data_IF_422379866399
#
_entry.id   IF_422379866399
#
_cell.length_a   1.000
_cell.length_b   1.000
_cell.length_c   1.000
_cell.angle_alpha   90.00
_cell.angle_beta   90.00
_cell.angle_gamma   90.00
#
_symmetry.space_group_name_H-M   'P 1'
#
loop_
_entity.id
_entity.type
_entity.pdbx_description
1 polymer ?
#
# COMPACT_ATOMS: atom_id res chain seq x y z
N UNK A 1 0.65 12.59 19.70
CA UNK A 1 1.04 11.59 18.38
C UNK A 1 2.24 11.48 17.74
N UNK A 2 2.25 10.32 17.55
CA UNK A 2 4.17 10.42 16.94
C UNK A 2 3.61 10.40 15.08
N UNK A 3 4.57 10.79 14.63
CA UNK A 3 4.72 10.93 13.17
C UNK A 3 5.08 9.46 12.41
N UNK A 4 5.06 8.79 11.71
CA UNK A 4 5.58 7.34 11.36
C UNK A 4 5.76 7.42 9.65
N UNK A 5 6.86 7.80 9.14
CA UNK A 5 7.00 7.91 7.58
C UNK A 5 7.23 6.80 6.85
N UNK A 6 6.35 6.68 5.55
CA UNK A 6 5.86 4.96 5.04
C UNK A 6 6.51 5.60 3.69
N UNK A 7 7.15 4.22 3.55
CA UNK A 7 7.50 4.68 1.54
C UNK A 7 6.56 2.89 2.00
N UNK A 8 5.82 3.07 0.10
CA UNK A 8 5.48 1.58 -0.09
C UNK A 8 5.81 1.26 -1.59
N UNK A 9 5.69 0.15 -1.67
CA UNK A 9 5.59 -0.78 -3.03
C UNK A 9 5.66 -2.13 -3.16
N UNK A 10 4.87 -1.94 -4.59
CA UNK A 10 4.34 -3.56 -5.00
C UNK A 10 4.95 -4.04 -6.22
N UNK A 11 4.63 -5.21 -6.68
CA UNK A 11 6.02 -6.25 -7.47
C UNK A 11 5.09 -6.98 -8.27
N UNK A 12 5.11 -7.42 -9.75
CA UNK A 12 4.39 -8.33 -9.84
C UNK A 12 4.82 -9.05 -10.94
N UNK A 13 5.16 -10.59 -11.48
CA UNK A 13 5.72 -11.12 -12.57
C UNK A 13 4.79 -11.78 -13.03
N UNK A 14 4.33 -11.09 -14.60
CA UNK A 14 3.70 -11.37 -15.60
C UNK A 14 1.93 -11.73 -14.82
N UNK A 15 1.70 -10.33 -14.49
CA UNK A 15 0.20 -9.33 -14.00
C UNK A 15 -1.00 -10.27 -14.29
N UNK A 16 -1.51 -11.06 -14.12
CA UNK A 16 -1.47 -11.81 -12.86
C UNK A 16 -0.44 -12.69 -13.13
N UNK A 17 0.32 -13.00 -11.76
CA UNK A 17 1.38 -13.79 -11.54
C UNK A 17 1.56 -13.51 -10.18
N UNK A 18 3.53 -14.36 -9.62
CA UNK A 18 3.59 -14.01 -8.30
C UNK A 18 4.27 -12.76 -8.29
N UNK A 19 3.53 -11.90 -6.80
CA UNK A 19 3.75 -10.60 -6.65
C UNK A 19 4.22 -10.83 -4.78
N UNK A 20 4.58 -9.47 -4.83
CA UNK A 20 5.50 -9.48 -3.56
C UNK A 20 4.99 -7.75 -3.27
N UNK A 21 4.89 -7.31 -2.03
CA UNK A 21 4.93 -6.07 -1.16
C UNK A 21 5.86 -5.65 -0.44
N UNK A 22 6.27 -4.52 -0.38
CA UNK A 22 7.15 -4.10 0.66
C UNK A 22 6.80 -2.44 0.79
N UNK A 23 7.47 -2.31 2.34
CA UNK A 23 7.53 -1.26 3.20
C UNK A 23 8.27 -1.05 4.06
N UNK A 24 8.75 0.22 3.95
CA UNK A 24 9.81 0.63 4.95
C UNK A 24 9.19 1.59 5.87
N UNK A 25 9.00 1.79 7.05
CA UNK A 25 8.73 2.68 8.39
C UNK A 25 9.61 3.12 9.18
N UNK A 26 9.56 4.44 9.46
CA UNK A 26 10.54 4.76 10.16
C UNK A 26 10.03 6.18 11.01
N UNK A 27 10.53 6.32 12.07
CA UNK A 27 10.05 7.10 12.82
C UNK A 27 10.64 7.57 14.13
N UNK A 28 11.20 8.70 14.22
CA UNK A 28 12.59 8.95 14.57
C UNK A 28 13.82 8.22 14.26
N UNK A 29 14.76 7.76 14.98
CA UNK A 29 15.40 7.00 14.41
C UNK A 29 15.20 5.29 14.54
N UNK A 30 14.34 5.01 14.59
CA UNK A 30 14.01 3.81 14.51
C UNK A 30 13.15 3.52 13.44
N UNK A 31 13.81 2.35 12.86
CA UNK A 31 13.45 1.76 11.17
C UNK A 31 12.36 0.27 11.15
N UNK A 32 11.73 0.03 10.19
CA UNK A 32 10.55 -1.52 10.21
C UNK A 32 10.93 -1.25 9.18
N UNK A 33 10.79 -2.58 8.23
CA UNK A 33 10.71 -2.94 7.05
C UNK A 33 10.18 -4.23 7.44
N UNK A 34 8.91 -4.25 6.50
CA UNK A 34 8.27 -5.40 6.07
C UNK A 34 7.85 -5.52 4.80
N UNK A 35 7.73 -6.83 4.46
CA UNK A 35 7.56 -7.40 3.06
C UNK A 35 6.94 -8.98 2.95
N UNK A 36 6.18 -8.74 1.53
CA UNK A 36 5.55 -10.36 1.65
C UNK A 36 5.24 -10.20 0.40
N UNK A 37 4.72 -11.66 -0.13
CA UNK A 37 4.09 -12.08 -1.28
C UNK A 37 3.06 -12.93 -1.45
N UNK A 38 3.04 -12.87 -2.55
CA UNK A 38 1.27 -14.16 -3.23
C UNK A 38 1.72 -15.03 -4.27
N UNK A 39 1.17 -15.73 -4.26
CA UNK A 39 1.57 -17.11 -5.32
C UNK A 39 1.05 -16.79 -6.94
N UNK A 40 -0.15 -15.68 -6.81
CA UNK A 40 -0.93 -15.17 -7.73
C UNK A 40 -1.95 -14.44 -7.46
N UNK A 41 -1.39 -12.90 -7.74
CA UNK A 41 -1.95 -11.86 -7.40
C UNK A 41 -1.81 -10.58 -8.83
N UNK A 42 -2.12 -9.61 -8.40
CA UNK A 42 -1.61 -8.24 -9.45
C UNK A 42 -1.06 -7.45 -8.70
N UNK A 43 -0.34 -6.28 -9.78
CA UNK A 43 0.36 -5.32 -9.05
C UNK A 43 -0.31 -4.73 -8.17
N UNK A 44 -1.52 -4.17 -8.83
CA UNK A 44 -2.10 -2.87 -8.20
C UNK A 44 -2.69 -3.91 -6.77
N UNK A 45 -2.74 -4.92 -6.60
CA UNK A 45 -3.27 -5.57 -5.19
C UNK A 45 -2.09 -5.38 -4.53
N UNK A 46 -0.73 -5.89 -4.85
CA UNK A 46 0.36 -5.61 -4.04
C UNK A 46 0.57 -3.78 -3.51
N UNK A 47 0.25 -2.89 -4.54
CA UNK A 47 0.71 -1.64 -3.87
C UNK A 47 -0.65 -1.44 -3.13
N UNK A 48 -1.88 -1.85 -3.19
CA UNK A 48 -2.71 -1.61 -2.06
C UNK A 48 -2.20 -2.32 -0.76
N UNK A 49 -1.88 -3.71 -0.83
CA UNK A 49 -1.18 -4.52 0.30
C UNK A 49 -0.24 -3.75 1.08
N UNK A 50 0.63 -2.87 0.17
CA UNK A 50 1.89 -2.50 0.91
C UNK A 50 1.41 -1.21 2.21
N UNK A 51 0.57 -0.56 1.10
CA UNK A 51 -0.17 0.46 2.33
C UNK A 51 -1.02 -0.54 3.41
N UNK A 52 -2.07 -1.31 3.11
CA UNK A 52 -2.33 -2.19 4.23
C UNK A 52 -1.48 -2.39 5.37
N UNK A 53 -0.49 -3.10 5.35
CA UNK A 53 0.12 -3.75 5.82
C UNK A 53 1.19 -2.70 6.78
N UNK A 54 1.85 -1.64 6.18
CA UNK A 54 2.24 -0.90 6.81
C UNK A 54 1.12 0.00 8.14
N UNK A 55 0.18 0.60 7.52
CA UNK A 55 -0.86 1.09 8.33
C UNK A 55 -1.33 -0.27 9.99
N UNK A 56 -1.13 -1.09 9.38
CA UNK A 56 -1.86 -2.39 9.98
C UNK A 56 -0.93 -2.70 11.21
N UNK A 57 0.78 -2.20 11.01
CA UNK A 57 1.72 -2.38 11.69
C UNK A 57 2.08 -1.45 12.91
N UNK A 58 1.00 -0.44 12.35
CA UNK A 58 1.07 0.83 13.72
C UNK A 58 0.08 0.20 14.86
N UNK A 59 0.73 0.52 16.13
CA UNK A 59 0.09 -0.30 17.47
C UNK A 59 -1.35 1.22 17.85
N UNK A 60 -0.94 2.27 17.70
CA UNK A 60 -1.58 3.39 18.20
C UNK A 60 -1.58 4.46 17.15
N UNK A 61 -2.98 5.02 17.19
CA UNK A 61 -3.33 6.47 16.02
C UNK A 61 -2.07 7.05 15.87
N UNK A 62 -1.57 7.40 14.59
CA UNK A 62 -0.33 8.06 14.21
C UNK A 62 -0.51 8.76 13.32
N UNK A 63 0.33 9.83 12.85
CA UNK A 63 0.44 10.90 11.61
C UNK A 63 1.14 9.96 10.75
N UNK A 64 0.53 9.35 9.71
CA UNK A 64 1.10 8.67 8.90
C UNK A 64 1.82 9.74 7.83
N UNK A 65 2.50 9.79 7.29
CA UNK A 65 3.35 10.22 5.73
C UNK A 65 3.50 9.60 4.60
N UNK A 66 2.96 9.12 3.83
CA UNK A 66 2.88 7.85 3.34
C UNK A 66 3.53 8.11 2.09
N UNK A 67 4.27 7.70 1.19
CA UNK A 67 5.11 8.03 0.00
C UNK A 67 4.94 6.75 -0.94
N UNK A 68 3.87 7.10 -2.16
CA UNK A 68 3.83 6.09 -3.22
C UNK A 68 3.94 6.64 -4.53
N UNK A 69 4.42 5.67 -5.32
CA UNK A 69 4.42 5.93 -6.90
C UNK A 69 3.46 5.31 -7.47
N UNK A 70 2.19 4.49 -7.07
CA UNK A 70 1.13 3.94 -7.58
C UNK A 70 0.20 5.05 -7.62
N UNK A 71 -0.02 5.61 -9.52
CA UNK A 71 -1.49 5.48 -9.71
C UNK A 71 -3.01 5.69 -9.49
N UNK A 72 -2.66 3.67 -9.41
CA UNK A 72 -4.07 3.20 -8.88
C UNK A 72 -4.19 3.39 -7.68
N UNK A 73 -3.42 3.29 -6.95
CA UNK A 73 -3.50 4.02 -5.21
C UNK A 73 -3.99 5.27 -5.09
N UNK A 74 -3.58 5.99 -5.76
CA UNK A 74 -3.65 7.72 -5.96
C UNK A 74 -5.04 8.12 -6.30
N UNK A 75 -5.29 7.35 -7.95
CA UNK A 75 -6.78 7.79 -8.33
C UNK A 75 -7.33 7.31 -7.43
N UNK A 76 -7.35 6.32 -6.62
CA UNK A 76 -8.84 5.07 -5.65
C UNK A 76 -8.74 6.53 -4.41
N UNK A 77 -7.77 7.06 -3.60
CA UNK A 77 -7.98 7.44 -2.59
C UNK A 77 -9.08 9.28 -3.15
N UNK A 78 -7.99 9.31 -4.05
CA UNK A 78 -8.18 10.64 -4.44
C UNK A 78 -9.60 10.76 -5.11
N UNK A 79 -9.99 10.24 -5.68
CA UNK A 79 -11.06 10.28 -6.73
C UNK A 79 -12.04 8.91 -6.82
N UNK A 80 -11.97 7.59 -7.21
CA UNK A 80 -12.83 6.51 -6.90
C UNK A 80 -13.59 6.44 -5.15
N UNK A 81 -12.86 6.05 -4.75
CA UNK A 81 -13.28 5.59 -3.69
C UNK A 81 -14.91 6.23 -3.04
N UNK A 82 -14.55 7.89 -3.27
CA UNK A 82 -15.53 8.67 -2.64
C UNK A 82 -17.02 8.50 -3.68
N UNK A 83 -17.29 8.15 -4.82
CA UNK A 83 -18.03 7.74 -5.64
C UNK A 83 -18.76 5.99 -4.98
N UNK A 84 -17.57 5.04 -4.95
CA UNK A 84 -18.02 3.74 -4.33
C UNK A 84 -18.78 3.89 -2.80
N UNK A 85 -17.60 4.71 -2.26
CA UNK A 85 -18.82 4.99 -0.62
C UNK A 85 -20.46 5.07 -0.90
N UNK A 86 -20.44 5.92 -1.86
CA UNK A 86 -22.11 6.64 -2.42
C UNK A 86 -22.56 5.56 -2.82
N UNK A 87 -21.95 5.15 -3.47
CA UNK A 87 -22.89 3.89 -4.78
C UNK A 87 -22.75 2.45 -4.02
N UNK A 88 -22.46 2.13 -2.68
CA UNK A 88 -22.69 0.65 -2.10
C UNK A 88 -21.47 -0.18 -2.62
N UNK A 89 -20.27 0.24 -2.99
CA UNK A 89 -19.18 -0.26 -3.74
C UNK A 89 -19.30 -0.59 -5.04
N UNK A 90 -20.25 -0.26 -5.27
CA UNK A 90 -20.45 -1.24 -6.78
C UNK A 90 -20.32 0.49 -8.09
N UNK A 91 -19.43 -0.52 -9.10
CA UNK A 91 -19.62 0.59 -10.40
C UNK A 91 -21.09 0.63 -10.95
N UNK A 92 -20.93 2.10 -11.68
CA UNK A 92 -22.26 2.43 -12.36
C UNK A 92 -22.90 1.32 -12.90
N UNK A 93 -22.63 -0.10 -13.64
CA UNK A 93 -22.85 -0.95 -13.84
C UNK A 93 -23.58 -2.27 -12.82
N UNK A 94 -23.46 -1.56 -11.64
CA UNK A 94 -23.71 -2.41 -10.29
C UNK A 94 -22.89 -3.40 -10.37
N UNK A 95 -21.75 -3.64 -10.61
CA UNK A 95 -20.90 -4.70 -10.94
C UNK A 95 -19.73 -4.11 -9.30
N UNK A 96 -19.64 -5.63 -8.58
CA UNK A 96 -18.81 -5.34 -7.18
C UNK A 96 -17.47 -4.43 -8.15
N UNK A 97 -16.83 -3.17 -6.94
CA UNK A 97 -15.59 -2.44 -7.36
C UNK A 97 -14.66 -3.57 -7.20
N UNK A 98 -13.56 -3.27 -8.27
CA UNK A 98 -12.36 -4.19 -8.24
C UNK A 98 -11.66 -4.02 -7.25
N UNK A 99 -11.16 -5.33 -6.67
CA UNK A 99 -10.40 -5.07 -4.93
C UNK A 99 -10.76 -4.61 -4.29
N UNK A 100 -12.45 -4.51 -4.22
CA UNK A 100 -12.98 -3.82 -3.05
C UNK A 100 -12.81 -4.39 -1.75
N UNK A 101 -12.16 -5.88 -1.33
CA UNK A 101 -11.64 -6.18 -0.21
C UNK A 101 -10.51 -5.11 0.40
N UNK A 102 -9.39 -5.08 -0.76
CA UNK A 102 -8.41 -4.50 -0.19
C UNK A 102 -8.84 -2.39 -0.01
N UNK A 103 -9.75 -2.48 -0.64
CA UNK A 103 -10.17 -0.96 -0.78
C UNK A 103 -10.73 -0.72 1.07
N UNK A 104 -11.67 -1.80 1.33
CA UNK A 104 -12.51 -1.16 2.50
C UNK A 104 -11.60 -1.67 3.28
N UNK A 105 -10.41 -2.18 3.86
CA UNK A 105 -9.33 -2.69 4.93
C UNK A 105 -8.71 -1.31 4.82
N UNK A 106 -8.31 -0.94 3.72
CA UNK A 106 -7.82 0.62 3.70
C UNK A 106 -8.47 2.10 3.89
N UNK A 107 -9.82 1.65 3.93
CA UNK A 107 -10.40 2.84 3.87
C UNK A 107 -10.52 2.76 5.55
N UNK A 108 -10.96 1.68 6.60
CA UNK A 108 -10.87 1.46 7.37
C UNK A 108 -9.58 1.97 8.11
N UNK A 109 -8.38 1.39 7.30
CA UNK A 109 -7.11 1.95 8.21
C UNK A 109 -7.18 3.39 8.22
N UNK A 110 -7.53 4.17 7.20
CA UNK A 110 -7.12 5.45 6.89
C UNK A 110 -7.70 6.50 7.60
N UNK A 111 -9.17 5.71 8.22
CA UNK A 111 -10.50 6.50 9.06
C UNK A 111 -9.44 6.26 10.83
N UNK A 112 -8.69 5.09 11.19
CA UNK A 112 -8.09 5.12 12.26
C UNK A 112 -6.68 6.09 12.57
N UNK A 113 -5.98 6.47 11.27
CA UNK A 113 -4.45 7.26 11.71
C UNK A 113 -5.26 8.78 10.84
N UNK A 114 -4.19 9.32 11.14
CA UNK A 114 -3.77 10.64 10.23
C UNK A 114 -2.87 10.81 9.63
N UNK A 115 -3.46 10.03 7.65
CA UNK A 115 -2.72 10.04 6.85
C UNK A 115 -2.73 10.86 5.65
N UNK A 116 -1.15 11.54 5.70
CA UNK A 116 -0.76 12.53 4.46
C UNK A 116 -0.40 11.66 3.36
N UNK A 117 -1.12 11.72 2.02
CA UNK A 117 -0.16 11.04 1.10
C UNK A 117 0.84 12.21 0.01
N UNK A 118 1.98 11.36 -0.14
CA UNK A 118 2.95 11.80 -0.68
C UNK A 118 2.92 10.96 -2.40
N UNK A 119 2.55 11.47 -3.33
CA UNK A 119 2.91 10.56 -4.54
C UNK A 119 3.86 11.23 -5.00
N UNK A 120 4.92 9.78 -5.43
CA UNK A 120 5.98 10.28 -5.51
C UNK A 120 6.27 9.80 -7.10
N UNK A 121 6.97 10.40 -8.40
CA UNK A 121 7.27 10.05 -9.54
C UNK A 121 8.21 8.93 -9.49
N UNK A 122 8.03 8.07 -10.36
CA UNK A 122 9.02 6.68 -10.44
C UNK A 122 10.65 7.23 -9.83
N UNK A 123 10.82 6.35 -9.18
CA UNK A 123 11.96 6.45 -7.94
C UNK A 123 13.11 5.83 -8.27
N UNK A 124 14.17 6.35 -9.58
CA UNK A 124 15.39 5.81 -9.51
C UNK A 124 16.75 6.50 -8.47
N UNK A 125 16.11 7.15 -7.60
CA UNK A 125 16.88 8.29 -7.09
C UNK A 125 17.06 8.41 -5.71
N UNK A 126 15.69 8.07 -5.37
CA UNK A 126 15.39 7.99 -3.98
C UNK A 126 15.98 7.03 -3.09
N UNK A 127 16.44 6.69 -2.46
CA UNK A 127 16.84 5.42 -1.69
C UNK A 127 15.95 4.98 -1.15
N UNK A 128 15.07 5.67 -0.39
CA UNK A 128 13.94 4.84 0.97
C UNK A 128 12.69 3.79 -0.58
N UNK A 129 12.65 4.78 -1.67
CA UNK A 129 11.69 3.98 -2.62
C UNK A 129 12.12 3.04 -3.35
N UNK A 130 13.93 3.51 -3.56
CA UNK A 130 14.67 2.04 -3.93
C UNK A 130 14.50 1.05 -2.88
N UNK A 131 14.36 1.05 -1.19
CA UNK A 131 14.70 0.19 -0.58
C UNK A 131 12.84 -0.42 -0.60
N UNK A 132 12.17 0.24 -0.50
CA UNK A 132 11.16 -0.69 -0.53
C UNK A 132 10.61 -1.29 -1.98
N UNK A 133 11.15 -0.94 -3.14
CA UNK A 133 11.04 -1.67 -4.35
C UNK A 133 12.02 -3.03 -4.23
N UNK A 134 12.97 -2.96 -3.67
CA UNK A 134 13.71 -4.43 -3.45
C UNK A 134 13.12 -4.80 -2.49
N UNK A 135 12.23 -4.53 -1.32
CA UNK A 135 11.43 -5.47 -0.33
C UNK A 135 10.19 -6.07 -1.09
N UNK A 136 9.68 -5.11 -1.89
CA UNK A 136 8.86 -6.10 -2.68
C UNK A 136 9.12 -6.89 -4.00
N UNK A 137 10.34 -6.65 -4.37
CA UNK A 137 10.95 -7.97 -4.99
C UNK A 137 11.37 -8.83 -4.36
N UNK A 138 11.76 -8.81 -3.04
CA UNK A 138 11.79 -10.02 -2.10
C UNK A 138 10.76 -10.97 -1.89
N UNK A 139 9.83 -9.77 -1.38
CA UNK A 139 8.25 -11.00 -1.13
C UNK A 139 8.15 -11.87 -2.97
N UNK A 140 8.41 -10.89 -3.84
CA UNK A 140 8.11 -11.79 -5.05
C UNK A 140 8.81 -13.25 -5.33
N UNK A 141 10.41 -13.34 -4.69
CA UNK A 141 10.72 -14.21 -4.29
C UNK A 141 10.25 -15.16 -3.19
N UNK A 142 9.26 -15.11 -2.77
CA UNK A 142 8.73 -16.11 -1.38
C UNK A 142 9.37 -15.49 -0.33
N UNK A 143 9.84 -14.56 -0.25
CA UNK A 143 10.05 -14.36 1.21
C UNK A 143 9.08 -13.19 2.06
N UNK A 144 9.37 -12.75 3.02
CA UNK A 144 7.86 -12.23 4.14
C UNK A 144 8.41 -12.22 5.42
N UNK A 145 8.28 -10.39 6.20
CA UNK A 145 9.17 -10.81 7.59
C UNK A 145 7.88 -11.51 8.66
N UNK A 146 8.41 -11.73 9.80
CA UNK A 146 7.33 -12.19 10.19
C UNK A 146 6.80 -11.01 11.35
N UNK A 147 5.76 -11.01 11.13
CA UNK A 147 4.96 -9.91 11.71
C UNK A 147 4.48 -10.08 13.46
#
# INVERSE_FOLDING_TARGET
MATVVIYTDGACKGNPGPGGWGALLRSGNREKELFGGEPHTTNNRMELTAVIRALQSLTRSARAEVYTDSQYVKNGIETWIHGWKRNGWKTADRKPVKNADLWHELDALVAQHHVSWHWVKGHATDPDNIRADALANRGVDGGHTDA
#
